data_IF_223344156297
#
_entry.id   IF_223344156297
#
_cell.length_a   1.000
_cell.length_b   1.000
_cell.length_c   1.000
_cell.angle_alpha   90.00
_cell.angle_beta   90.00
_cell.angle_gamma   90.00
#
_symmetry.space_group_name_H-M   'P 1'
#
loop_
_entity.id
_entity.type
_entity.pdbx_description
1 polymer ?
#
# COMPACT_ATOMS: atom_id res chain seq x y z
N UNK A 1 -19.75 8.90 66.16
CA UNK A 1 -19.18 9.19 64.88
C UNK A 1 -18.91 8.05 64.30
N UNK A 2 -19.46 7.48 63.13
CA UNK A 2 -19.05 6.44 62.37
C UNK A 2 -18.67 6.74 61.07
N UNK A 3 -17.02 6.53 60.84
CA UNK A 3 -16.28 6.75 60.06
C UNK A 3 -16.84 6.28 58.36
N UNK A 4 -16.93 7.43 57.67
CA UNK A 4 -17.44 7.54 56.40
C UNK A 4 -16.14 6.84 55.16
N UNK A 5 -15.11 7.28 55.82
CA UNK A 5 -13.76 7.12 55.20
C UNK A 5 -13.38 5.77 54.35
N UNK A 6 -13.95 4.84 55.15
CA UNK A 6 -13.49 3.72 55.00
C UNK A 6 -14.97 2.77 53.89
N UNK A 7 -15.96 3.42 53.28
CA UNK A 7 -16.42 3.29 52.34
C UNK A 7 -15.78 3.71 51.08
N UNK A 8 -15.42 4.52 51.14
CA UNK A 8 -14.80 5.35 49.94
C UNK A 8 -13.48 4.34 49.32
N UNK A 9 -12.55 4.01 50.43
CA UNK A 9 -11.46 3.11 50.11
C UNK A 9 -11.83 1.89 49.71
N UNK A 10 -12.82 1.05 50.10
CA UNK A 10 -13.51 -0.04 49.70
C UNK A 10 -14.29 -0.22 48.04
N UNK A 11 -14.60 0.84 47.55
CA UNK A 11 -14.77 0.90 45.99
C UNK A 11 -13.85 1.54 45.16
N UNK A 12 -12.85 2.15 45.60
CA UNK A 12 -11.71 2.28 45.10
C UNK A 12 -10.92 0.82 44.75
N UNK A 13 -10.60 0.19 45.62
CA UNK A 13 -10.47 -1.02 45.92
C UNK A 13 -10.85 -1.91 44.80
N UNK A 14 -12.30 -1.58 45.04
CA UNK A 14 -13.15 -2.90 43.96
C UNK A 14 -12.70 -2.06 42.36
N UNK A 15 -12.83 -1.44 42.28
CA UNK A 15 -12.47 -0.09 40.94
C UNK A 15 -11.08 -0.95 40.70
N UNK A 16 -9.95 -0.73 41.27
CA UNK A 16 -8.56 -1.26 40.75
C UNK A 16 -8.77 -2.66 40.66
N UNK A 17 -9.09 -3.52 41.66
CA UNK A 17 -9.13 -4.67 41.08
C UNK A 17 -9.88 -5.56 39.96
N UNK A 18 -10.97 -4.50 39.42
CA UNK A 18 -11.30 -4.78 37.99
C UNK A 18 -10.76 -4.49 37.43
N UNK A 19 -10.05 -3.11 37.76
CA UNK A 19 -9.46 -3.30 36.30
C UNK A 19 -7.73 -3.75 36.01
N UNK A 20 -7.27 -4.15 37.02
CA UNK A 20 -6.35 -5.21 37.65
C UNK A 20 -6.95 -6.73 36.58
N UNK A 21 -8.00 -7.54 36.72
CA UNK A 21 -8.41 -8.39 36.52
C UNK A 21 -8.48 -8.26 34.28
N UNK A 22 -8.74 -7.03 34.55
CA UNK A 22 -9.42 -6.66 32.73
C UNK A 22 -7.77 -6.78 32.30
N UNK A 23 -6.56 -5.97 32.96
CA UNK A 23 -5.40 -6.05 32.43
C UNK A 23 -4.81 -7.58 32.15
N UNK A 24 -4.67 -8.33 33.30
CA UNK A 24 -4.73 -9.69 33.33
C UNK A 24 -5.16 -10.25 32.18
N UNK A 25 -5.98 -10.19 31.79
CA UNK A 25 -6.98 -10.88 30.92
C UNK A 25 -6.43 -10.43 29.32
N UNK A 26 -6.34 -9.21 29.44
CA UNK A 26 -5.75 -8.65 27.91
C UNK A 26 -4.43 -9.17 28.02
N UNK A 27 -3.56 -9.08 28.81
CA UNK A 27 -2.50 -9.99 28.83
C UNK A 27 -2.49 -11.37 28.10
N UNK A 28 -3.02 -12.24 29.14
CA UNK A 28 -3.11 -13.55 28.42
C UNK A 28 -3.58 -13.82 27.07
N UNK A 29 -4.97 -12.74 26.20
CA UNK A 29 -5.24 -13.06 25.27
C UNK A 29 -3.88 -12.65 24.40
N UNK A 30 -3.00 -11.37 24.49
CA UNK A 30 -2.04 -11.03 23.76
C UNK A 30 -0.40 -12.14 23.67
N UNK A 31 -0.58 -12.91 24.92
CA UNK A 31 0.34 -14.31 24.93
C UNK A 31 0.02 -15.23 23.98
N UNK A 32 -1.31 -15.59 24.41
CA UNK A 32 -1.82 -16.55 23.39
C UNK A 32 -1.39 -16.14 21.50
N UNK A 33 -2.20 -14.67 21.49
CA UNK A 33 -1.97 -14.23 20.23
C UNK A 33 -0.57 -14.48 19.59
N UNK A 34 0.84 -13.97 20.70
CA UNK A 34 2.19 -13.78 20.40
C UNK A 34 2.77 -15.25 20.00
N UNK A 35 1.82 -16.57 20.83
CA UNK A 35 2.48 -17.80 20.80
C UNK A 35 1.63 -18.21 18.95
N UNK A 36 0.75 -17.69 18.54
CA UNK A 36 -0.14 -18.48 17.48
C UNK A 36 0.85 -18.14 15.88
N UNK A 37 0.84 -15.93 16.34
CA UNK A 37 1.98 -15.92 15.49
C UNK A 37 3.01 -16.35 15.13
N UNK A 38 3.61 -16.87 16.50
CA UNK A 38 5.14 -17.24 16.29
C UNK A 38 5.26 -19.21 15.72
N UNK A 39 4.02 -19.79 15.93
CA UNK A 39 4.04 -20.90 15.46
C UNK A 39 3.89 -20.80 13.69
N UNK A 40 2.92 -19.98 13.36
CA UNK A 40 1.90 -19.26 11.88
C UNK A 40 3.91 -19.38 11.53
N UNK A 41 4.36 -18.26 11.92
CA UNK A 41 6.05 -18.32 11.29
C UNK A 41 6.56 -19.39 10.71
N UNK A 42 7.03 -20.37 12.40
CA UNK A 42 7.44 -21.22 12.11
C UNK A 42 7.02 -22.25 10.85
N UNK A 43 5.84 -22.54 10.97
CA UNK A 43 5.30 -23.52 9.75
C UNK A 43 5.55 -22.95 8.43
N UNK A 44 5.47 -21.55 8.37
CA UNK A 44 5.88 -20.97 6.51
C UNK A 44 7.28 -20.97 6.48
N UNK A 45 8.32 -20.71 7.63
CA UNK A 45 9.94 -21.32 7.23
C UNK A 45 9.68 -22.57 6.83
N UNK A 46 9.39 -23.72 7.42
CA UNK A 46 9.48 -24.78 7.22
C UNK A 46 8.40 -25.22 5.35
N UNK A 47 7.67 -24.36 5.01
CA UNK A 47 7.05 -24.12 3.84
C UNK A 47 8.40 -23.45 2.91
N UNK A 48 8.79 -22.13 3.06
CA UNK A 48 9.39 -22.05 2.01
C UNK A 48 10.81 -22.50 2.06
N UNK A 49 11.85 -23.57 3.29
CA UNK A 49 12.69 -24.30 3.31
C UNK A 49 12.16 -25.55 2.13
N UNK A 50 10.79 -26.26 2.20
CA UNK A 50 10.73 -27.05 1.49
C UNK A 50 10.45 -26.58 0.03
N UNK A 51 9.93 -25.53 -0.61
CA UNK A 51 10.04 -25.09 -1.69
C UNK A 51 11.54 -25.01 -2.47
N UNK A 52 12.25 -24.03 -1.61
CA UNK A 52 14.01 -24.11 -2.05
C UNK A 52 14.02 -25.21 -2.52
N UNK A 53 13.99 -26.31 -1.37
CA UNK A 53 14.56 -27.80 -1.99
C UNK A 53 14.25 -28.47 -3.16
N UNK A 54 12.65 -28.08 -3.41
CA UNK A 54 12.11 -28.74 -4.01
C UNK A 54 13.06 -27.91 -5.70
N UNK A 55 12.65 -26.48 -5.88
CA UNK A 55 13.48 -25.91 -6.78
C UNK A 55 14.51 -26.03 -6.76
N UNK A 56 15.27 -26.41 -6.08
CA UNK A 56 16.80 -27.05 -6.69
C UNK A 56 16.82 -28.15 -6.82
N UNK A 57 16.30 -29.28 -6.77
CA UNK A 57 15.67 -30.33 -7.38
C UNK A 57 15.49 -30.01 -8.55
N UNK A 58 14.34 -29.44 -9.21
CA UNK A 58 14.04 -28.94 -10.48
C UNK A 58 15.19 -28.21 -11.30
N UNK A 59 15.88 -27.63 -10.86
CA UNK A 59 16.87 -27.03 -11.84
C UNK A 59 18.57 -27.64 -11.54
N UNK A 60 18.50 -28.99 -10.94
CA UNK A 60 19.49 -30.09 -10.91
C UNK A 60 19.02 -31.25 -12.10
N UNK A 61 17.70 -31.56 -12.32
CA UNK A 61 17.68 -32.06 -13.79
C UNK A 61 17.31 -31.41 -14.58
N UNK A 62 17.06 -29.86 -14.50
CA UNK A 62 17.09 -29.20 -15.78
C UNK A 62 18.55 -29.07 -16.43
N UNK A 63 19.88 -29.09 -15.73
CA UNK A 63 21.33 -28.86 -15.96
C UNK A 63 21.37 -30.44 -16.68
N UNK A 64 21.07 -31.52 -15.90
CA UNK A 64 21.27 -32.62 -16.56
C UNK A 64 20.64 -33.48 -18.15
N UNK A 65 19.37 -32.41 -18.53
CA UNK A 65 18.62 -32.62 -19.27
C UNK A 65 19.26 -32.23 -20.79
N UNK A 66 19.93 -30.45 -19.91
CA UNK A 66 20.62 -30.17 -21.26
C UNK A 66 22.39 -30.39 -21.84
N UNK A 67 22.94 -31.33 -20.36
CA UNK A 67 24.13 -32.16 -21.38
C UNK A 67 24.08 -33.11 -22.10
N UNK A 68 22.61 -33.79 -21.75
CA UNK A 68 22.20 -35.03 -22.49
C UNK A 68 21.62 -34.51 -24.35
N UNK A 69 21.02 -33.54 -24.72
CA UNK A 69 20.65 -32.63 -25.40
C UNK A 69 21.98 -32.27 -26.16
N UNK A 70 22.80 -31.66 -25.99
CA UNK A 70 24.02 -31.59 -26.40
C UNK A 70 25.23 -32.68 -27.02
N UNK A 71 24.81 -33.58 -26.55
CA UNK A 71 25.65 -35.22 -27.23
C UNK A 71 25.18 -35.89 -27.94
N UNK A 72 24.08 -35.23 -29.01
CA UNK A 72 22.99 -35.73 -29.67
C UNK A 72 23.64 -35.00 -31.13
N UNK A 73 23.49 -33.63 -30.53
CA UNK A 73 23.67 -32.68 -31.99
C UNK A 73 25.10 -32.82 -32.88
N UNK A 74 25.62 -33.62 -32.57
CA UNK A 74 27.49 -33.91 -33.42
C UNK A 74 27.71 -35.25 -34.34
N UNK A 75 26.78 -36.14 -34.30
CA UNK A 75 26.67 -37.40 -35.17
C UNK A 75 25.72 -37.68 -36.22
N UNK A 76 24.97 -36.69 -36.78
CA UNK A 76 24.45 -36.99 -38.39
C UNK A 76 23.96 -35.91 -39.44
N UNK A 77 25.52 -35.95 -39.87
CA UNK A 77 25.47 -34.72 -41.09
C UNK A 77 26.14 -35.65 -42.57
N UNK A 78 25.45 -36.86 -42.70
CA UNK A 78 25.58 -37.17 -44.22
C UNK A 78 25.17 -38.31 -44.59
N UNK A 79 23.48 -38.35 -45.22
CA UNK A 79 22.99 -39.38 -46.16
C UNK A 79 21.78 -38.78 -45.90
N UNK A 80 21.05 -37.99 -47.06
CA UNK A 80 20.72 -38.28 -48.35
C UNK A 80 18.84 -39.09 -48.25
N UNK A 81 17.98 -38.31 -48.71
CA UNK A 81 17.15 -38.57 -49.39
C UNK A 81 15.59 -39.55 -48.47
N UNK A 82 14.71 -39.03 -49.06
CA UNK A 82 13.09 -40.08 -49.23
C UNK A 82 12.33 -40.00 -47.87
N UNK A 83 11.13 -39.68 -47.98
CA UNK A 83 9.81 -40.11 -47.85
C UNK A 83 9.73 -40.30 -46.20
N UNK A 84 9.13 -38.95 -45.79
CA UNK A 84 7.11 -38.80 -45.40
C UNK A 84 6.31 -37.55 -44.65
N UNK A 85 5.64 -37.29 -46.20
CA UNK A 85 5.11 -35.89 -45.61
C UNK A 85 4.00 -36.01 -45.70
N UNK A 86 3.17 -36.00 -43.98
CA UNK A 86 2.17 -35.90 -43.63
C UNK A 86 1.93 -36.69 -42.24
N UNK A 87 2.60 -35.95 -40.89
CA UNK A 87 2.18 -36.63 -39.78
C UNK A 87 2.59 -35.65 -38.88
N UNK A 88 3.39 -34.83 -38.98
CA UNK A 88 3.77 -34.04 -37.47
C UNK A 88 3.55 -32.70 -37.64
N UNK A 89 2.27 -32.10 -38.43
CA UNK A 89 2.13 -30.86 -38.30
C UNK A 89 0.77 -30.20 -36.99
N UNK A 90 0.79 -32.09 -36.69
CA UNK A 90 -0.90 -31.57 -35.54
C UNK A 90 0.04 -31.59 -34.12
N UNK A 91 1.59 -32.35 -33.56
CA UNK A 91 1.83 -32.55 -32.25
C UNK A 91 2.35 -31.07 -31.93
N UNK A 92 3.42 -30.49 -33.27
CA UNK A 92 3.63 -29.06 -33.11
C UNK A 92 2.55 -28.06 -32.24
N UNK A 93 1.96 -28.31 -32.91
CA UNK A 93 0.93 -27.08 -32.46
C UNK A 93 0.35 -27.38 -30.92
N UNK A 94 0.17 -28.41 -30.64
CA UNK A 94 -0.32 -28.69 -29.34
C UNK A 94 0.80 -28.34 -28.42
N UNK A 95 1.99 -28.67 -28.53
CA UNK A 95 3.27 -28.64 -27.96
C UNK A 95 3.29 -26.93 -27.61
N UNK A 96 3.06 -26.41 -28.83
CA UNK A 96 3.22 -24.51 -28.91
C UNK A 96 2.05 -23.87 -27.45
N UNK A 97 1.30 -24.91 -28.27
CA UNK A 97 -0.25 -23.82 -27.08
C UNK A 97 -0.08 -24.23 -25.76
N UNK A 98 0.44 -25.79 -25.75
CA UNK A 98 0.88 -26.00 -24.13
C UNK A 98 2.22 -25.09 -23.51
N UNK A 99 3.15 -24.94 -24.43
CA UNK A 99 4.22 -23.45 -23.90
C UNK A 99 3.70 -21.92 -23.99
N UNK A 100 2.41 -21.62 -24.61
CA UNK A 100 2.29 -20.81 -24.27
C UNK A 100 1.21 -20.82 -23.59
N UNK A 101 0.45 -21.46 -22.71
CA UNK A 101 -0.70 -21.62 -21.71
C UNK A 101 0.56 -21.66 -20.62
N UNK A 102 1.84 -22.71 -20.42
CA UNK A 102 2.57 -22.80 -19.52
C UNK A 102 3.44 -21.05 -19.07
N UNK A 103 3.61 -20.70 -20.29
CA UNK A 103 4.40 -19.30 -20.44
C UNK A 103 3.02 -18.17 -19.97
N UNK A 104 2.02 -18.11 -20.14
CA UNK A 104 1.03 -17.07 -19.70
C UNK A 104 0.88 -17.50 -18.45
N UNK A 105 0.55 -18.92 -17.68
CA UNK A 105 0.80 -19.15 -16.79
C UNK A 105 1.68 -18.79 -15.78
N UNK A 106 3.25 -18.57 -15.83
CA UNK A 106 3.73 -18.48 -16.02
C UNK A 106 4.18 -16.70 -15.47
N UNK A 107 3.67 -16.16 -16.52
CA UNK A 107 3.16 -14.81 -16.46
C UNK A 107 2.44 -13.93 -15.20
N UNK A 108 1.53 -14.97 -15.44
CA UNK A 108 0.19 -14.70 -14.49
C UNK A 108 0.87 -15.16 -13.02
N UNK A 109 1.42 -15.55 -12.83
CA UNK A 109 2.06 -15.88 -11.48
C UNK A 109 3.50 -15.48 -10.80
N UNK A 110 4.14 -14.44 -11.62
CA UNK A 110 5.11 -14.18 -11.73
C UNK A 110 5.27 -12.64 -11.81
N UNK A 111 3.49 -12.06 -11.90
CA UNK A 111 3.52 -11.00 -11.89
C UNK A 111 2.93 -10.41 -10.01
N UNK A 112 4.02 -10.89 -9.10
CA UNK A 112 3.95 -10.48 -8.04
C UNK A 112 5.42 -9.21 -8.44
N UNK A 113 4.59 -8.23 -8.23
CA UNK A 113 5.27 -6.68 -8.47
C UNK A 113 6.68 -6.76 -8.59
N UNK A 114 7.53 -5.80 -10.07
CA UNK A 114 8.67 -6.23 -9.70
C UNK A 114 9.52 -5.22 -9.36
N UNK A 115 8.95 -4.80 -8.39
CA UNK A 115 9.01 -3.40 -7.55
C UNK A 115 9.87 -3.59 -6.32
N UNK A 116 11.25 -3.69 -6.33
CA UNK A 116 11.51 -3.76 -5.46
C UNK A 116 11.31 -2.89 -3.68
N UNK A 117 11.03 -3.16 -2.57
CA UNK A 117 10.60 -2.23 -1.36
C UNK A 117 11.38 -0.66 -1.05
N UNK A 118 12.85 -0.61 -1.43
CA UNK A 118 13.18 0.28 -1.83
C UNK A 118 12.87 1.03 -2.84
N UNK A 119 12.80 0.60 -4.22
CA UNK A 119 11.81 1.45 -5.40
C UNK A 119 10.57 1.51 -4.83
N UNK A 120 10.10 1.32 -3.82
CA UNK A 120 8.39 1.75 -3.74
C UNK A 120 8.50 3.19 -3.07
N UNK A 121 9.65 2.95 -1.92
CA UNK A 121 9.98 3.86 -1.19
C UNK A 121 10.25 5.03 -1.67
N UNK A 122 11.37 5.15 -2.96
CA UNK A 122 12.01 5.93 -3.58
C UNK A 122 10.73 6.48 -4.35
N UNK A 123 9.54 5.97 -4.94
CA UNK A 123 8.85 6.66 -5.75
C UNK A 123 7.61 7.36 -4.73
N UNK A 124 7.59 6.51 -3.65
CA UNK A 124 6.95 7.68 -2.76
C UNK A 124 7.38 9.03 -2.47
N UNK A 125 8.84 8.68 -2.28
CA UNK A 125 9.47 10.12 -1.89
C UNK A 125 9.56 11.15 -3.14
N UNK A 126 9.56 10.58 -4.32
CA UNK A 126 9.76 11.66 -5.23
C UNK A 126 8.09 11.80 -5.61
N UNK A 127 7.17 11.55 -5.33
CA UNK A 127 5.91 12.05 -5.20
C UNK A 127 5.63 13.06 -4.20
N UNK A 128 5.59 12.98 -3.27
CA UNK A 128 5.99 13.95 -2.32
C UNK A 128 6.54 15.20 -3.11
N UNK A 129 8.21 14.58 -3.30
CA UNK A 129 8.96 16.15 -3.97
C UNK A 129 8.21 16.67 -5.10
N UNK A 130 7.53 16.19 -5.64
CA UNK A 130 7.05 16.81 -6.83
C UNK A 130 5.37 17.43 -6.45
N UNK A 131 4.67 16.76 -5.17
CA UNK A 131 3.28 17.84 -4.87
C UNK A 131 4.06 18.43 -3.93
N UNK A 132 5.02 18.72 -3.14
CA UNK A 132 6.08 19.94 -2.54
C UNK A 132 5.79 21.19 -3.53
N UNK A 133 6.73 20.66 -4.54
CA UNK A 133 7.28 21.32 -5.75
C UNK A 133 6.16 21.99 -6.37
N UNK A 134 5.23 21.32 -6.66
CA UNK A 134 4.06 21.57 -7.32
C UNK A 134 2.98 22.50 -6.37
N UNK A 135 2.70 22.50 -5.27
CA UNK A 135 2.28 23.42 -4.13
C UNK A 135 2.96 24.47 -3.95
N UNK A 136 4.29 24.65 -3.96
CA UNK A 136 5.20 25.68 -4.21
C UNK A 136 5.09 27.07 -5.42
N UNK A 137 5.33 26.26 -6.32
CA UNK A 137 5.12 27.19 -7.61
C UNK A 137 3.33 27.33 -7.61
N UNK A 138 1.90 26.72 -7.46
CA UNK A 138 1.04 27.06 -7.47
C UNK A 138 0.29 28.16 -6.62
N UNK A 139 1.38 28.18 -5.44
CA UNK A 139 1.16 29.35 -4.47
C UNK A 139 1.64 30.51 -4.78
N UNK A 140 3.10 30.57 -5.37
CA UNK A 140 3.56 31.89 -5.89
C UNK A 140 2.77 32.59 -7.63
N UNK A 141 1.98 31.66 -7.89
CA UNK A 141 1.15 32.18 -9.20
C UNK A 141 -0.05 32.71 -9.01
N UNK A 142 -0.80 32.64 -7.11
CA UNK A 142 -1.85 33.35 -7.13
C UNK A 142 -1.55 34.93 -6.62
N UNK A 143 -2.36 35.37 -7.22
CA UNK A 143 -2.03 37.08 -7.19
C UNK A 143 -2.91 37.25 -5.73
N UNK A 144 -2.02 37.74 -4.15
CA UNK A 144 -2.51 37.95 -3.06
C UNK A 144 -2.85 39.32 -3.17
N UNK A 145 -3.35 40.13 -4.20
CA UNK A 145 -3.04 41.47 -3.53
C UNK A 145 -4.92 42.21 -3.51
N UNK A 146 -4.64 42.99 -3.00
CA UNK A 146 -6.12 43.63 -2.35
C UNK A 146 -7.53 43.79 -3.54
N UNK A 147 -8.16 42.89 -2.86
CA UNK A 147 -9.50 43.02 -3.24
C UNK A 147 -10.25 43.12 -4.93
N UNK A 148 -10.14 42.06 -5.39
CA UNK A 148 -11.01 42.30 -6.65
C UNK A 148 -13.11 42.36 -5.74
N UNK A 149 -12.82 43.49 -6.18
CA UNK A 149 -13.78 44.42 -5.37
C UNK A 149 -15.09 43.93 -5.18
N UNK A 150 -15.54 44.07 -4.15
CA UNK A 150 -17.08 43.68 -3.74
C UNK A 150 -17.90 43.62 -4.63
N UNK A 151 -17.71 43.35 -6.13
CA UNK A 151 -18.92 43.96 -6.91
C UNK A 151 -18.87 42.13 -7.94
N UNK A 152 -17.70 41.52 -7.83
CA UNK A 152 -17.89 40.68 -8.87
C UNK A 152 -17.76 38.85 -8.09
N UNK A 153 -17.89 38.70 -6.80
CA UNK A 153 -18.46 37.53 -5.94
C UNK A 153 -19.98 36.78 -6.28
N UNK A 154 -19.85 36.27 -7.54
CA UNK A 154 -20.86 35.63 -7.77
C UNK A 154 -21.13 34.11 -7.82
N UNK A 155 -22.14 33.65 -7.67
CA UNK A 155 -22.04 32.14 -7.43
C UNK A 155 -21.16 31.15 -7.38
N UNK A 156 -19.88 31.32 -8.24
CA UNK A 156 -18.58 30.56 -8.36
C UNK A 156 -18.09 30.95 -6.90
N UNK A 157 -17.79 31.91 -6.06
CA UNK A 157 -17.41 31.87 -5.11
C UNK A 157 -18.12 30.87 -3.71
N UNK A 158 -19.16 31.00 -3.73
CA UNK A 158 -19.80 29.99 -3.28
C UNK A 158 -19.69 29.14 -2.95
N UNK A 159 -19.49 28.57 -4.26
CA UNK A 159 -19.12 26.77 -5.11
C UNK A 159 -18.15 25.98 -4.20
N UNK A 160 -16.83 27.19 -4.63
CA UNK A 160 -15.48 27.03 -4.61
C UNK A 160 -15.31 27.37 -3.03
N UNK A 161 -15.92 27.66 -2.24
CA UNK A 161 -15.54 27.41 -0.74
C UNK A 161 -16.26 26.56 -0.06
N UNK A 162 -17.77 25.75 -0.57
CA UNK A 162 -18.24 24.97 -0.31
C UNK A 162 -17.26 23.74 -0.88
N UNK A 163 -16.67 23.71 -1.92
CA UNK A 163 -15.66 22.30 -2.59
C UNK A 163 -14.70 22.09 -1.61
N UNK A 164 -14.06 23.52 -1.68
CA UNK A 164 -12.85 23.43 -0.44
C UNK A 164 -13.20 22.87 1.02
N UNK A 165 -14.43 23.44 1.11
CA UNK A 165 -14.69 22.39 2.84
C UNK A 165 -14.71 21.23 3.10
N UNK A 166 -15.30 20.65 1.62
CA UNK A 166 -15.49 19.32 1.75
C UNK A 166 -14.20 18.56 1.53
N UNK A 167 -13.52 18.86 1.05
CA UNK A 167 -11.99 18.50 0.85
C UNK A 167 -10.59 18.80 1.80
N UNK A 168 -11.18 19.99 2.41
CA UNK A 168 -9.81 20.40 3.62
C UNK A 168 -10.62 20.94 4.68
N UNK A 169 -11.92 20.61 4.74
CA UNK A 169 -12.66 21.29 5.94
C UNK A 169 -12.91 22.21 6.44
N UNK A 170 -14.04 23.05 7.19
CA UNK A 170 -14.62 24.34 7.67
C UNK A 170 -13.77 24.75 8.17
N UNK A 171 -12.51 24.75 8.73
CA UNK A 171 -11.29 25.45 9.72
C UNK A 171 -10.42 26.16 8.47
N UNK A 172 -9.80 24.95 7.51
CA UNK A 172 -8.76 25.49 6.58
C UNK A 172 -9.65 26.50 5.49
N UNK A 173 -10.93 26.18 5.00
CA UNK A 173 -11.65 26.84 3.90
C UNK A 173 -11.95 28.32 4.63
N UNK A 174 -12.32 28.37 5.66
CA UNK A 174 -12.65 29.76 6.33
C UNK A 174 -10.97 30.42 6.51
N UNK A 175 -10.19 30.00 7.00
CA UNK A 175 -8.68 30.64 6.75
C UNK A 175 -8.08 31.53 6.07
N UNK A 176 -8.24 30.17 4.80
CA UNK A 176 -7.98 30.77 3.25
C UNK A 176 -8.92 31.91 2.49
N UNK A 177 -10.29 32.07 3.16
CA UNK A 177 -11.01 33.09 2.58
C UNK A 177 -11.00 34.52 3.18
N UNK A 178 -10.29 34.23 4.82
CA UNK A 178 -10.83 35.57 5.61
C UNK A 178 -9.07 36.11 5.83
N UNK A 179 -8.43 35.10 5.81
CA UNK A 179 -6.43 36.24 5.69
C UNK A 179 -6.00 36.31 4.38
N UNK A 180 -5.04 37.67 4.50
CA UNK A 180 -4.23 37.98 3.54
C UNK A 180 -3.19 36.56 3.29
N UNK A 181 -2.68 36.45 2.48
CA UNK A 181 -2.01 35.43 2.28
C UNK A 181 -0.54 36.28 1.42
N UNK A 182 -0.84 37.47 1.25
CA UNK A 182 0.39 37.94 0.30
C UNK A 182 1.96 38.06 0.82
N UNK A 183 1.43 37.96 2.40
CA UNK A 183 3.59 38.47 3.25
C UNK A 183 3.49 36.62 3.67
N UNK A 184 2.47 35.88 3.50
CA UNK A 184 3.06 33.78 3.67
C UNK A 184 2.32 33.55 3.12
N UNK A 185 2.47 32.86 2.11
CA UNK A 185 1.64 31.65 0.71
C UNK A 185 2.06 30.57 1.91
N UNK A 186 2.47 30.10 2.84
CA UNK A 186 3.08 28.99 3.60
C UNK A 186 1.33 28.16 3.59
N UNK A 187 0.36 28.77 3.92
CA UNK A 187 -0.98 27.93 4.43
C UNK A 187 -1.91 27.95 2.87
N UNK A 188 -1.85 28.60 2.10
CA UNK A 188 -2.02 28.08 0.58
C UNK A 188 -0.93 27.56 0.09
N UNK A 189 0.13 27.34 0.34
CA UNK A 189 0.71 26.15 -0.48
C UNK A 189 0.36 24.69 0.20
N UNK A 190 0.15 24.64 1.45
CA UNK A 190 0.13 23.40 2.71
C UNK A 190 -1.64 22.81 2.02
N UNK A 191 -2.42 23.90 1.85
CA UNK A 191 -3.64 23.83 1.49
C UNK A 191 -4.16 23.33 -0.14
N UNK A 192 -2.82 23.40 -0.83
CA UNK A 192 -2.65 22.67 -2.26
C UNK A 192 -2.10 21.68 -1.85
N UNK A 193 -1.12 21.14 -1.14
CA UNK A 193 -0.32 19.94 -1.39
C UNK A 193 -1.47 19.25 -0.29
N UNK A 194 -2.67 19.52 0.61
CA UNK A 194 -3.56 18.72 0.96
C UNK A 194 -4.50 18.19 0.15
N UNK A 195 -4.88 19.29 -0.77
CA UNK A 195 -5.98 19.09 -1.99
C UNK A 195 -5.24 17.96 -3.50
N UNK A 196 -4.39 18.08 -3.62
CA UNK A 196 -3.24 17.27 -4.42
C UNK A 196 -3.27 15.84 -3.80
N UNK A 197 -2.83 16.32 -2.71
CA UNK A 197 -2.55 14.22 -1.76
C UNK A 197 -4.14 13.70 -1.60
N UNK A 198 -5.27 14.66 -1.30
CA UNK A 198 -6.84 13.66 -1.26
C UNK A 198 -7.07 13.32 -2.42
N UNK A 199 -6.40 14.14 -3.60
CA UNK A 199 -7.22 13.71 -5.38
C UNK A 199 -6.06 12.30 -5.56
N UNK A 200 -5.04 12.47 -4.82
CA UNK A 200 -3.90 11.23 -5.38
C UNK A 200 -4.91 9.99 -4.62
N UNK A 201 -4.98 10.08 -3.17
CA UNK A 201 -5.80 9.26 -2.49
C UNK A 201 -7.13 8.40 -3.49
N UNK A 202 -8.00 9.79 -3.82
CA UNK A 202 -8.93 9.08 -4.13
C UNK A 202 -8.95 8.00 -5.47
N UNK A 203 -8.06 8.61 -6.39
CA UNK A 203 -7.06 8.05 -7.52
C UNK A 203 -7.09 6.50 -7.33
N UNK A 204 -6.15 6.40 -6.35
CA UNK A 204 -5.41 5.08 -5.78
C UNK A 204 -6.32 4.12 -5.20
N UNK A 205 -6.76 4.32 -3.93
CA UNK A 205 -8.02 4.05 -3.77
C UNK A 205 -9.10 2.94 -4.61
N UNK A 206 -9.05 2.90 -6.26
CA UNK A 206 -9.73 2.27 -6.99
C UNK A 206 -8.50 1.09 -7.27
N UNK A 207 -7.56 0.91 -7.09
CA UNK A 207 -6.19 0.18 -6.94
C UNK A 207 -5.98 -0.64 -5.96
N UNK A 208 -6.72 -0.11 -4.77
CA UNK A 208 -6.38 -0.54 -3.76
C UNK A 208 -7.67 -1.79 -3.35
N UNK A 209 -8.60 -2.30 -4.13
CA UNK A 209 -9.33 -3.15 -3.93
C UNK A 209 -9.01 -4.20 -3.23
N UNK A 210 -9.30 -4.49 -1.91
CA UNK A 210 -9.15 -5.67 -1.09
C UNK A 210 -7.96 -6.01 -0.05
N UNK A 211 -7.46 -4.73 -0.06
CA UNK A 211 -6.21 -4.50 1.04
C UNK A 211 -7.25 -3.83 1.97
N UNK A 212 -6.73 -4.71 3.02
CA UNK A 212 -7.45 -4.38 4.85
C UNK A 212 -7.24 -3.31 5.61
N UNK A 213 -8.26 -2.34 5.55
CA UNK A 213 -8.18 -0.75 6.27
C UNK A 213 -7.58 -0.95 7.49
N UNK A 214 -7.16 -1.66 8.32
CA UNK A 214 -6.66 -1.85 9.11
C UNK A 214 -5.74 -0.93 9.67
N UNK A 215 -5.01 -0.73 8.84
CA UNK A 215 -3.31 -0.28 8.58
C UNK A 215 -3.80 1.61 9.18
N UNK A 216 -4.63 1.72 7.71
CA UNK A 216 -5.32 3.24 8.20
C UNK A 216 -6.28 3.30 9.04
N UNK A 217 -6.70 2.86 9.66
CA UNK A 217 -7.59 3.03 10.61
C UNK A 217 -6.48 3.30 11.96
N UNK A 218 -5.57 2.35 12.48
CA UNK A 218 -4.50 2.59 13.01
C UNK A 218 -3.53 4.41 13.18
N UNK A 219 -3.04 4.36 11.78
CA UNK A 219 -2.53 5.69 11.29
C UNK A 219 -3.73 7.06 11.06
N UNK A 220 -5.10 6.79 11.31
CA UNK A 220 -5.90 7.83 11.40
C UNK A 220 -5.95 8.15 13.20
N UNK A 221 -6.04 6.61 13.94
CA UNK A 221 -5.94 6.58 15.19
C UNK A 221 -4.90 7.94 15.62
N UNK A 222 -3.66 7.19 15.29
CA UNK A 222 -2.56 8.19 15.36
C UNK A 222 -2.62 9.29 15.75
N UNK A 223 -2.86 9.80 14.60
CA UNK A 223 -2.54 11.06 13.93
C UNK A 223 -3.80 11.97 14.92
N UNK A 224 -4.91 11.24 15.09
CA UNK A 224 -6.09 11.83 16.01
C UNK A 224 -5.73 12.36 17.48
N UNK A 225 -4.61 11.57 17.63
CA UNK A 225 -3.71 11.77 18.95
C UNK A 225 -2.69 12.68 19.18
N UNK A 226 -2.01 12.89 18.07
CA UNK A 226 -0.98 13.96 17.98
C UNK A 226 -1.79 15.16 17.83
N UNK A 227 -3.36 15.96 17.33
CA UNK A 227 -3.59 16.46 16.77
C UNK A 227 -4.71 17.27 18.20
N UNK A 228 -4.73 16.37 19.00
CA UNK A 228 -5.83 16.16 20.67
C UNK A 228 -4.48 16.62 21.38
N UNK A 229 -3.68 16.92 21.52
CA UNK A 229 -2.40 17.20 22.34
C UNK A 229 -1.90 18.60 21.93
#
# INVERSE_FOLDING_TARGET
>A
MRRPDNDGTRSDLVRSQTEVDRLQERCKALEKSLRDTREALRSRDMEIEALKRERGRALSRSKRGSASSMRTATSSTHHAHHKSRGAADKDDVDDAELDARHRSMEIYMTRTDSWSGAQILQSVQDLNSEILQFAASAAELCPFGKSIGITSLTKSSAAALQDTTARLGSNMARILATKDHSQDPLLVQLAVQACVVTCIIRALSSFCIGFPQKGDTILSQLYSHIYVA
#
